data_IF_555935700485
#
_entry.id   IF_555935700485
#
_cell.length_a   1.000
_cell.length_b   1.000
_cell.length_c   1.000
_cell.angle_alpha   90.00
_cell.angle_beta   90.00
_cell.angle_gamma   90.00
#
_symmetry.space_group_name_H-M   'P 1'
#
loop_
_entity.id
_entity.type
_entity.pdbx_description
1 polymer ?
#
# COMPACT_ATOMS: atom_id res chain seq x y z
N UNK A 1 -13.09 -5.10 11.67
CA UNK A 1 -12.44 -6.51 10.75
C UNK A 1 -14.14 -6.49 10.26
N UNK A 2 -14.13 -6.25 8.76
CA UNK A 2 -15.67 -6.71 8.42
C UNK A 2 -15.49 -7.46 7.04
N UNK A 3 -16.96 -8.32 7.17
CA UNK A 3 -16.55 -9.11 5.80
C UNK A 3 -16.21 -8.30 4.30
N UNK A 4 -16.68 -6.99 4.10
CA UNK A 4 -16.17 -6.00 3.10
C UNK A 4 -14.50 -5.62 3.00
N UNK A 5 -14.06 -5.60 4.31
CA UNK A 5 -12.57 -5.59 4.58
C UNK A 5 -12.04 -6.48 3.70
N UNK A 6 -12.06 -7.75 3.77
CA UNK A 6 -11.82 -9.27 3.43
C UNK A 6 -11.67 -9.01 1.85
N UNK A 7 -13.18 -8.90 1.23
CA UNK A 7 -13.94 -8.86 -0.45
C UNK A 7 -12.62 -7.82 -0.73
N UNK A 8 -12.64 -6.90 -0.25
CA UNK A 8 -11.58 -5.43 -0.79
C UNK A 8 -9.90 -5.75 -0.97
N UNK A 9 -9.66 -6.48 -0.25
CA UNK A 9 -8.43 -7.32 -0.05
C UNK A 9 -8.50 -8.24 -0.49
N UNK A 10 -9.03 -9.44 -0.83
CA UNK A 10 -9.22 -10.05 -1.63
C UNK A 10 -9.05 -9.22 -3.83
N UNK A 11 -9.78 -8.35 -3.54
CA UNK A 11 -10.01 -7.60 -5.11
C UNK A 11 -8.87 -7.26 -5.76
N UNK A 12 -7.91 -6.28 -4.04
CA UNK A 12 -6.81 -5.91 -4.86
C UNK A 12 -5.44 -6.65 -4.68
N UNK A 13 -5.99 -7.68 -3.88
CA UNK A 13 -4.52 -8.70 -4.20
C UNK A 13 -4.67 -9.18 -5.93
N UNK A 14 -5.58 -9.79 -6.18
CA UNK A 14 -5.68 -10.22 -7.22
C UNK A 14 -5.96 -8.87 -8.48
N UNK A 15 -5.73 -7.90 -8.32
CA UNK A 15 -5.55 -6.54 -9.48
C UNK A 15 -3.91 -6.29 -8.90
N UNK A 16 -3.39 -5.97 -7.76
CA UNK A 16 -1.89 -6.20 -7.59
C UNK A 16 -0.99 -7.48 -8.10
N UNK A 17 -1.37 -8.40 -8.51
CA UNK A 17 -0.84 -9.67 -8.95
C UNK A 17 -0.51 -10.02 -10.03
N UNK A 18 -1.66 -8.92 -11.30
CA UNK A 18 -1.24 -8.81 -12.59
C UNK A 18 -0.01 -7.80 -13.10
N UNK A 19 0.43 -7.31 -11.77
CA UNK A 19 1.85 -6.42 -12.03
C UNK A 19 3.33 -7.63 -12.47
N UNK A 20 2.69 -8.57 -11.50
CA UNK A 20 3.90 -9.76 -11.14
C UNK A 20 4.21 -10.66 -13.14
N UNK A 21 3.69 -10.42 -13.37
CA UNK A 21 3.64 -10.85 -15.04
C UNK A 21 4.47 -9.67 -16.21
N UNK A 22 4.49 -8.29 -15.27
CA UNK A 22 4.93 -7.35 -16.15
C UNK A 22 6.33 -7.42 -16.06
N UNK A 23 6.78 -6.32 -17.16
CA UNK A 23 8.40 -5.82 -16.65
C UNK A 23 8.93 -4.99 -15.39
N UNK A 24 7.57 -4.69 -14.77
CA UNK A 24 7.41 -4.09 -13.52
C UNK A 24 6.65 -4.71 -12.22
N UNK A 25 7.23 -5.91 -12.13
CA UNK A 25 6.84 -6.65 -10.81
C UNK A 25 6.48 -5.98 -9.54
N UNK A 26 5.33 -5.44 -9.06
CA UNK A 26 5.35 -5.27 -7.72
C UNK A 26 4.03 -5.91 -6.91
N UNK A 27 4.56 -5.83 -5.66
CA UNK A 27 3.90 -6.51 -4.29
C UNK A 27 2.94 -5.37 -3.95
N UNK A 28 3.11 -4.38 -4.08
CA UNK A 28 2.18 -3.19 -3.32
C UNK A 28 1.19 -2.64 -3.80
N UNK A 29 0.12 -2.28 -4.31
CA UNK A 29 -1.45 -1.99 -3.89
C UNK A 29 -2.02 -1.20 -3.30
N UNK A 30 -2.92 -0.42 -3.46
CA UNK A 30 -3.34 0.36 -3.04
C UNK A 30 -5.22 0.67 -3.65
N UNK A 31 -6.07 0.59 -2.82
CA UNK A 31 -7.62 1.35 -3.57
C UNK A 31 -8.54 1.84 -2.37
N UNK A 32 -8.92 2.88 -3.05
CA UNK A 32 -9.93 3.31 -1.77
C UNK A 32 -11.57 3.24 -2.07
N UNK A 33 -11.86 3.24 -1.52
CA UNK A 33 -13.55 3.45 -1.60
C UNK A 33 -13.90 4.15 -0.74
N UNK A 34 -15.45 4.36 -1.07
CA UNK A 34 -16.36 5.42 -0.29
C UNK A 34 -16.73 4.27 1.41
N UNK A 35 -16.42 5.04 2.38
CA UNK A 35 -16.78 3.91 3.89
C UNK A 35 -18.07 3.60 3.34
N UNK A 36 -19.12 4.28 2.81
CA UNK A 36 -20.45 4.13 3.86
C UNK A 36 -21.28 3.21 2.69
N UNK A 37 -20.77 3.40 1.31
CA UNK A 37 -21.24 2.12 0.04
C UNK A 37 -20.59 1.52 -0.48
N UNK A 38 -19.63 1.50 -0.02
CA UNK A 38 -18.43 0.10 -0.20
C UNK A 38 -17.66 0.59 -1.72
N UNK A 39 -18.45 1.28 -2.32
CA UNK A 39 -18.05 1.88 -3.98
C UNK A 39 -16.61 1.83 -4.12
N UNK A 40 -15.93 1.81 -5.68
CA UNK A 40 -14.49 2.07 -5.53
C UNK A 40 -14.57 3.52 -6.36
N UNK A 41 -13.72 4.02 -5.84
CA UNK A 41 -13.23 5.46 -5.95
C UNK A 41 -12.01 5.31 -6.83
N UNK A 42 -10.88 4.48 -6.44
CA UNK A 42 -9.81 4.72 -7.37
C UNK A 42 -9.00 3.42 -6.70
N UNK A 43 -7.91 2.47 -7.64
CA UNK A 43 -6.86 2.29 -7.49
C UNK A 43 -5.54 2.04 -8.28
N UNK A 44 -4.46 2.22 -7.61
CA UNK A 44 -3.28 2.44 -8.18
C UNK A 44 -2.36 0.64 -7.89
N UNK A 45 -1.14 0.23 -8.15
CA UNK A 45 -0.11 -0.36 -7.90
C UNK A 45 1.31 0.27 -7.54
N UNK A 46 2.34 0.26 -7.03
CA UNK A 46 3.63 0.75 -6.80
C UNK A 46 4.08 0.84 -8.55
N UNK A 47 4.96 1.89 -8.32
CA UNK A 47 5.25 2.60 -9.61
C UNK A 47 6.71 2.84 -9.95
N UNK A 48 7.50 3.18 -8.56
CA UNK A 48 8.61 3.64 -8.21
C UNK A 48 9.74 3.53 -9.37
N UNK A 49 9.40 1.97 -9.68
CA UNK A 49 10.44 2.11 -10.94
C UNK A 49 10.50 2.24 -12.16
N UNK A 50 8.86 2.41 -12.76
CA UNK A 50 8.76 3.05 -13.63
C UNK A 50 8.70 3.92 -13.83
N UNK A 51 8.00 4.81 -13.02
CA UNK A 51 8.25 6.28 -12.96
C UNK A 51 9.82 7.18 -12.48
N UNK A 52 10.43 6.16 -12.07
CA UNK A 52 11.95 7.10 -11.58
C UNK A 52 11.84 7.62 -10.30
N UNK A 53 10.50 7.56 -9.71
CA UNK A 53 10.19 8.42 -8.29
C UNK A 53 10.22 7.77 -7.17
N UNK A 54 10.70 7.65 -6.31
CA UNK A 54 10.92 6.97 -4.96
C UNK A 54 9.46 7.51 -4.15
N UNK A 55 8.50 8.44 -4.60
CA UNK A 55 7.33 8.41 -3.95
C UNK A 55 6.55 7.90 -4.69
N UNK A 56 5.98 7.19 -6.17
CA UNK A 56 5.13 6.55 -6.48
C UNK A 56 4.72 5.08 -5.48
N UNK A 57 4.79 5.31 -4.82
CA UNK A 57 4.21 4.03 -4.01
C UNK A 57 2.71 4.11 -4.56
N UNK A 58 1.83 2.66 -4.11
CA UNK A 58 0.57 2.42 -4.72
C UNK A 58 -0.10 3.46 -3.75
N UNK A 59 -0.16 3.60 -2.28
CA UNK A 59 -0.79 4.30 -1.50
C UNK A 59 -1.44 5.77 -2.09
N UNK A 60 0.35 6.24 -2.21
CA UNK A 60 0.56 7.71 -2.57
C UNK A 60 -0.23 8.18 -3.58
N UNK A 61 0.09 7.46 -5.10
CA UNK A 61 -0.30 7.24 -6.33
C UNK A 61 -1.78 6.96 -6.39
N UNK A 62 -2.58 6.36 -5.48
CA UNK A 62 -3.86 6.19 -5.40
C UNK A 62 -4.40 7.27 -4.69
N UNK A 63 -4.08 8.10 -3.87
CA UNK A 63 -4.47 9.31 -3.02
C UNK A 63 -4.45 10.32 -4.17
N UNK A 64 -3.31 10.07 -4.41
CA UNK A 64 -3.10 11.65 -5.65
C UNK A 64 -4.12 11.71 -6.72
N UNK A 65 -4.50 10.43 -7.60
CA UNK A 65 -5.35 9.83 -8.44
C UNK A 65 -7.00 10.24 -8.01
N UNK A 66 -7.52 9.66 -6.70
CA UNK A 66 -8.50 10.04 -5.65
C UNK A 66 -8.61 11.45 -5.93
N UNK A 67 -7.47 12.44 -5.26
CA UNK A 67 -7.86 13.67 -5.15
C UNK A 67 -8.09 14.36 -6.24
N UNK A 68 -7.46 13.98 -7.80
CA UNK A 68 -7.84 14.53 -8.67
C UNK A 68 -8.80 14.62 -9.58
N UNK A 69 -9.52 13.05 -9.31
CA UNK A 69 -10.57 12.74 -9.85
C UNK A 69 -11.77 13.47 -8.77
N UNK A 70 -11.87 13.75 -7.58
CA UNK A 70 -12.88 14.12 -7.01
C UNK A 70 -12.65 15.70 -7.33
N UNK A 71 -11.55 16.50 -7.43
CA UNK A 71 -11.24 17.69 -7.57
C UNK A 71 -11.00 18.55 -6.14
N UNK A 72 -10.32 17.39 -5.25
CA UNK A 72 -10.56 17.53 -3.58
C UNK A 72 -9.18 17.43 -3.19
N UNK A 73 -8.60 17.67 -2.13
CA UNK A 73 -7.74 17.79 -1.79
C UNK A 73 -8.28 16.65 -0.03
N UNK A 74 -9.25 16.44 -0.07
CA UNK A 74 -9.94 15.78 1.09
C UNK A 74 -10.37 14.42 0.55
N UNK A 75 -10.10 13.24 1.24
CA UNK A 75 -11.06 12.45 0.99
C UNK A 75 -11.24 11.58 1.98
N UNK A 76 -11.94 13.05 2.88
CA UNK A 76 -13.14 12.44 3.92
C UNK A 76 -14.54 11.90 3.86
N UNK A 77 -14.49 10.69 4.56
CA UNK A 77 -15.30 9.82 4.16
C UNK A 77 -15.04 8.66 3.13
N UNK A 78 -13.71 8.20 3.07
CA UNK A 78 -13.03 7.16 2.14
C UNK A 78 -12.48 6.56 3.14
N UNK A 79 -12.48 5.16 2.59
CA UNK A 79 -10.85 4.23 3.64
C UNK A 79 -10.35 3.54 2.52
N UNK A 80 -8.59 3.52 2.69
CA UNK A 80 -7.94 3.04 1.97
C UNK A 80 -8.05 1.31 2.20
N UNK A 81 -7.86 0.62 1.40
CA UNK A 81 -7.35 -0.57 1.61
C UNK A 81 -5.65 -0.50 0.89
N UNK A 82 -4.72 -1.06 1.15
CA UNK A 82 -3.48 -1.66 1.20
C UNK A 82 -3.08 -3.15 1.59
N UNK A 83 -2.31 -3.43 0.58
CA UNK A 83 -1.82 -4.52 0.22
C UNK A 83 -0.74 -5.47 1.47
N UNK A 84 0.37 -4.18 1.52
CA UNK A 84 0.96 -3.83 2.85
C UNK A 84 0.88 -3.12 3.65
N UNK A 85 0.81 -2.52 5.10
CA UNK A 85 1.05 -1.76 6.01
C UNK A 85 1.87 -0.29 5.68
N UNK A 86 1.45 0.53 5.14
CA UNK A 86 1.72 1.69 4.56
C UNK A 86 2.83 1.84 5.59
N UNK A 87 3.60 2.33 4.37
CA UNK A 87 5.26 3.24 5.44
C UNK A 87 4.57 4.50 5.66
N UNK A 88 5.96 5.19 6.72
CA UNK A 88 5.66 6.74 7.34
C UNK A 88 4.89 7.39 5.90
N UNK A 89 5.58 7.44 4.91
CA UNK A 89 5.45 8.79 3.62
C UNK A 89 4.21 8.02 3.56
N UNK A 90 3.77 7.02 3.29
CA UNK A 90 2.04 6.64 2.76
C UNK A 90 1.07 7.24 3.96
N UNK A 91 1.95 6.33 4.97
CA UNK A 91 0.51 7.16 6.15
C UNK A 91 0.23 8.51 6.57
N UNK A 92 1.60 8.92 6.25
CA UNK A 92 1.09 10.94 6.35
C UNK A 92 0.34 11.24 5.14
N UNK A 93 1.12 11.14 3.98
CA UNK A 93 -0.18 11.36 2.57
C UNK A 93 -1.54 11.16 3.28
N UNK A 94 -1.78 9.94 3.45
CA UNK A 94 -3.43 9.42 4.01
C UNK A 94 -3.91 10.29 4.97
N UNK A 95 -3.63 11.13 5.59
CA UNK A 95 -3.30 12.04 6.66
C UNK A 95 -3.91 13.57 6.24
N UNK A 96 -2.91 13.68 5.60
CA UNK A 96 -3.04 14.65 4.98
C UNK A 96 -4.14 14.80 3.92
N UNK A 97 -4.87 13.97 3.38
CA UNK A 97 -5.32 13.71 2.55
C UNK A 97 -7.08 13.58 3.12
N UNK A 98 -6.91 13.47 4.35
CA UNK A 98 -8.19 13.19 5.51
C UNK A 98 -8.92 11.74 5.29
N UNK A 99 -8.55 10.78 5.18
CA UNK A 99 -8.83 9.35 4.69
C UNK A 99 -9.43 9.14 6.54
N UNK A 100 -10.47 8.80 6.38
CA UNK A 100 -11.24 8.03 7.43
C UNK A 100 -10.72 6.66 8.23
N UNK A 101 -10.10 6.04 7.59
CA UNK A 101 -9.68 4.91 7.86
C UNK A 101 -8.68 3.98 6.67
N UNK A 102 -8.00 3.89 7.25
CA UNK A 102 -6.83 2.76 6.56
C UNK A 102 -6.70 1.59 7.04
N UNK A 103 -6.73 0.07 6.37
CA UNK A 103 -6.91 -1.17 6.38
C UNK A 103 -6.08 -2.11 5.18
N UNK A 104 -4.89 -2.48 6.32
CA UNK A 104 -3.79 -3.20 5.27
C UNK A 104 -3.96 -4.99 5.50
N UNK A 105 -3.45 -5.53 4.65
CA UNK A 105 -2.99 -7.01 4.57
C UNK A 105 -1.57 -6.97 5.00
N UNK A 106 -0.40 -7.51 4.52
CA UNK A 106 0.50 -8.01 5.10
C UNK A 106 1.42 -6.75 6.20
N UNK A 107 2.41 -6.52 6.78
CA UNK A 107 2.94 -5.85 8.00
C UNK A 107 4.23 -5.15 7.35
N UNK A 108 4.62 -4.08 7.74
CA UNK A 108 5.67 -3.80 7.45
C UNK A 108 7.32 -4.61 7.61
N UNK A 109 7.11 -5.58 8.63
CA UNK A 109 7.89 -6.68 9.13
C UNK A 109 7.76 -7.84 8.27
N UNK A 110 6.38 -7.72 7.42
CA UNK A 110 6.71 -8.85 6.61
C UNK A 110 7.55 -8.70 4.91
N UNK A 111 7.05 -7.56 4.96
CA UNK A 111 7.91 -6.65 3.37
C UNK A 111 9.46 -6.87 3.67
N UNK A 112 9.89 -6.13 5.11
CA UNK A 112 11.25 -5.97 5.05
C UNK A 112 11.99 -7.73 5.68
N UNK A 113 11.69 -8.60 5.16
CA UNK A 113 12.21 -9.89 4.68
C UNK A 113 12.77 -10.00 3.23
N UNK A 114 12.22 -9.07 2.30
CA UNK A 114 12.13 -9.02 1.25
C UNK A 114 13.02 -7.88 0.21
N UNK A 115 12.40 -6.47 1.13
CA UNK A 115 12.87 -5.38 0.87
C UNK A 115 13.35 -3.94 1.72
N UNK A 116 14.11 -3.11 1.63
CA UNK A 116 14.24 -2.53 2.92
C UNK A 116 12.72 -1.14 3.42
N UNK A 117 12.45 -1.12 4.47
CA UNK A 117 11.26 -0.74 5.04
C UNK A 117 11.74 0.57 6.07
N UNK A 118 11.33 1.40 6.50
CA UNK A 118 11.40 2.22 7.43
C UNK A 118 10.45 1.51 8.03
N UNK A 119 11.25 1.45 9.64
CA UNK A 119 10.53 0.44 10.57
C UNK A 119 9.15 1.21 11.77
N UNK A 120 8.71 2.06 10.82
CA UNK A 120 7.58 2.83 11.90
C UNK A 120 6.66 2.73 11.51
N UNK A 121 5.66 1.72 12.51
CA UNK A 121 4.22 1.38 11.91
C UNK A 121 3.46 2.54 11.66
N UNK A 122 2.46 2.24 11.07
CA UNK A 122 1.07 3.08 10.57
C UNK A 122 0.56 3.61 11.50
N UNK A 123 0.42 2.89 12.76
CA UNK A 123 -0.51 2.98 13.77
C UNK A 123 0.32 4.20 14.39
N UNK A 124 1.66 4.22 14.53
CA UNK A 124 2.23 5.49 15.18
C UNK A 124 2.41 6.59 14.47
N UNK A 125 2.26 6.23 13.47
CA UNK A 125 2.50 7.84 12.76
C UNK A 125 1.07 8.52 12.60
N UNK A 126 -0.16 7.78 12.75
CA UNK A 126 -1.47 8.40 13.29
C UNK A 126 -1.56 8.73 14.57
N UNK A 127 -0.93 7.99 15.37
CA UNK A 127 -1.06 8.42 16.72
C UNK A 127 -0.33 9.73 17.37
N UNK A 128 1.19 10.14 16.86
CA UNK A 128 1.24 11.10 16.31
C UNK A 128 0.88 12.41 15.83
N UNK A 129 0.11 12.31 14.85
CA UNK A 129 -1.16 13.34 14.48
C UNK A 129 -2.08 13.93 14.88
N UNK A 130 -2.34 15.23 14.74
CA UNK A 130 -3.92 15.66 15.02
C UNK A 130 -5.07 15.53 14.45
N UNK A 131 -4.65 14.73 12.83
CA UNK A 131 -5.38 13.91 11.97
C UNK A 131 -6.03 12.77 12.23
N UNK A 132 -7.36 12.88 12.34
CA UNK A 132 -7.78 11.45 12.92
C UNK A 132 -7.98 10.88 11.67
N UNK A 133 -7.44 9.11 11.50
CA UNK A 133 -7.65 7.80 10.83
C UNK A 133 -7.55 6.51 11.76
N UNK A 134 -8.61 5.95 11.23
CA UNK A 134 -8.98 4.24 12.24
C UNK A 134 -7.65 3.81 11.29
N UNK A 135 -6.76 2.83 11.65
CA UNK A 135 -5.92 2.11 11.61
C UNK A 135 -5.65 0.79 12.43
N UNK A 136 -6.41 -0.31 10.95
CA UNK A 136 -6.55 -1.58 11.00
C UNK A 136 -5.89 -2.67 10.43
N UNK A 137 -5.45 -3.38 10.68
CA UNK A 137 -4.52 -4.55 10.09
C UNK A 137 -3.76 -5.63 11.15
N UNK A 138 -2.93 -6.72 10.68
CA UNK A 138 -3.22 -7.34 9.91
C UNK A 138 -4.30 -7.67 9.18
N UNK A 139 -5.06 -7.70 7.71
CA UNK A 139 -6.06 -8.64 7.65
C UNK A 139 -6.09 -9.13 5.85
N UNK A 140 -6.04 -10.57 6.09
CA UNK A 140 -5.63 -11.58 4.91
C UNK A 140 -4.12 -11.68 5.27
N UNK A 141 -3.31 -11.45 5.82
CA UNK A 141 -1.75 -11.34 6.08
C UNK A 141 -1.27 -12.42 5.05
N UNK A 142 -1.58 -14.11 4.91
CA UNK A 142 -1.18 -14.59 4.55
C UNK A 142 -1.25 -14.61 3.10
N UNK A 143 -2.58 -14.12 2.63
CA UNK A 143 -2.69 -14.22 0.93
C UNK A 143 -2.09 -13.16 0.59
N UNK A 144 -1.73 -11.53 1.47
CA UNK A 144 -1.28 -10.61 1.13
C UNK A 144 0.80 -10.59 0.91
N UNK A 145 0.80 -11.75 2.16
CA UNK A 145 1.79 -12.24 1.72
C UNK A 145 2.35 -13.21 0.55
N UNK A 146 1.75 -13.85 -0.11
CA UNK A 146 1.91 -14.64 -1.47
C UNK A 146 2.62 -13.82 -2.53
N UNK A 147 1.97 -12.10 -2.46
CA UNK A 147 2.67 -11.39 -3.53
C UNK A 147 3.98 -10.89 -3.38
N UNK A 148 4.84 -11.23 -2.46
CA UNK A 148 6.13 -10.95 -2.24
C UNK A 148 6.74 -12.33 -2.41
N UNK A 149 5.89 -13.61 -2.13
CA UNK A 149 6.70 -15.27 -2.66
C UNK A 149 6.88 -15.44 -3.75
N UNK A 150 5.66 -14.82 -4.80
CA UNK A 150 5.64 -15.23 -6.38
C UNK A 150 6.99 -14.93 -6.57
N UNK A 151 7.25 -16.09 -7.53
CA UNK A 151 8.63 -16.29 -8.04
C UNK A 151 9.31 -14.78 -9.55
N UNK A 152 8.31 -14.42 -10.00
CA UNK A 152 9.21 -13.54 -10.64
C UNK A 152 8.81 -11.55 -9.39
N UNK A 153 8.62 -12.13 -8.70
CA UNK A 153 8.81 -10.86 -7.16
C UNK A 153 10.09 -10.75 -6.20
N UNK A 154 10.63 -12.33 -6.02
CA UNK A 154 11.83 -12.41 -5.77
C UNK A 154 13.03 -12.77 -6.57
N UNK A 155 12.62 -12.81 -7.98
CA UNK A 155 14.09 -12.34 -8.89
C UNK A 155 14.12 -11.01 -9.05
N UNK A 156 12.63 -10.20 -8.98
CA UNK A 156 12.51 -8.92 -8.89
C UNK A 156 13.65 -7.95 -7.74
N UNK A 157 13.46 -8.27 -6.41
CA UNK A 157 14.13 -8.23 -5.35
C UNK A 157 15.70 -8.16 -5.18
N UNK A 158 15.70 -9.40 -6.39
CA UNK A 158 17.22 -9.59 -6.19
C UNK A 158 17.91 -8.12 -6.85
N UNK A 159 17.37 -8.04 -7.87
CA UNK A 159 17.55 -6.84 -8.96
C UNK A 159 17.31 -5.58 -7.65
N UNK A 160 16.39 -5.15 -7.03
CA UNK A 160 16.29 -3.88 -6.43
C UNK A 160 17.30 -3.77 -5.37
N UNK A 161 17.87 -5.39 -4.82
CA UNK A 161 19.22 -5.33 -3.75
C UNK A 161 20.01 -4.23 -4.29
N UNK A 162 20.61 -4.78 -6.03
CA UNK A 162 21.75 -4.46 -6.40
C UNK A 162 22.00 -3.28 -6.63
N UNK A 163 20.43 -2.38 -7.41
CA UNK A 163 20.56 -1.20 -7.57
C UNK A 163 20.83 -0.01 -6.54
N UNK A 164 20.12 -0.42 -5.26
CA UNK A 164 20.19 0.43 -3.80
C UNK A 164 21.36 0.41 -3.59
N UNK A 165 22.77 -0.29 -3.64
CA UNK A 165 24.22 -0.23 -3.19
C UNK A 165 23.96 -0.34 -1.84
N UNK A 166 23.25 -1.96 -1.75
CA UNK A 166 23.02 -2.25 -0.51
C UNK A 166 24.14 -3.47 -0.44
N UNK A 167 25.56 -3.40 0.25
CA UNK A 167 26.53 -4.56 0.43
C UNK A 167 25.45 -5.28 1.20
N UNK A 168 25.21 -6.63 1.55
CA UNK A 168 24.77 -7.40 2.21
C UNK A 168 25.35 -7.07 4.07
N UNK A 169 24.16 -6.47 4.49
CA UNK A 169 24.57 -6.55 5.64
C UNK A 169 24.04 -8.20 6.59
N UNK A 170 25.10 -8.46 6.85
CA UNK A 170 25.22 -9.65 7.33
C UNK A 170 23.97 -10.06 9.01
#
# INVERSE_FOLDING_TARGET
>A
MTPLDEERLRELVRFTARTLETAYPAPFGALIVNTKSGGRLMRATNAVMRENDPSSHAEVRTVRLACKKLKSTSLAGYTMYSTCEPCPMCMANALWARLDRVVFGATIADANRYCLQIQIPAKEVAKRSDMQCVVEGPVLRDLCNTLFTHPNMQKAFRTWSTRNGSSSKH
#
